data_IF_821377388381
#
_entry.id   IF_821377388381
#
_cell.length_a   1.000
_cell.length_b   1.000
_cell.length_c   1.000
_cell.angle_alpha   90.00
_cell.angle_beta   90.00
_cell.angle_gamma   90.00
#
_symmetry.space_group_name_H-M   'P 1'
#
loop_
_entity.id
_entity.type
_entity.pdbx_description
1 polymer ?
#
# COMPACT_ATOMS: atom_id res chain seq x y z
N UNK A 1 -5.92 20.52 2.96
CA UNK A 1 -5.55 20.01 4.60
C UNK A 1 -6.12 18.42 5.01
N UNK A 2 -7.53 18.85 4.77
CA UNK A 2 -8.47 17.84 5.18
C UNK A 2 -7.83 15.70 4.63
N UNK A 3 -7.77 16.41 2.88
CA UNK A 3 -7.56 15.09 2.19
C UNK A 3 -6.37 14.74 2.41
N UNK A 4 -5.10 15.05 2.69
CA UNK A 4 -3.71 15.23 3.43
C UNK A 4 -3.93 14.12 4.80
N UNK A 5 -4.66 14.50 5.95
CA UNK A 5 -5.34 13.71 7.22
C UNK A 5 -6.04 12.62 6.94
N UNK A 6 -6.37 12.16 5.91
CA UNK A 6 -7.15 10.95 5.52
C UNK A 6 -6.37 9.86 5.09
N UNK A 7 -5.34 10.70 4.49
CA UNK A 7 -3.87 9.80 3.62
C UNK A 7 -3.27 9.55 4.18
N UNK A 8 -2.76 10.26 5.47
CA UNK A 8 -1.84 9.94 6.65
C UNK A 8 -2.49 9.25 7.13
N UNK A 9 -3.63 9.28 7.58
CA UNK A 9 -4.43 7.83 8.88
C UNK A 9 -4.38 6.44 7.95
N UNK A 10 -4.98 6.54 7.00
CA UNK A 10 -4.42 5.52 5.91
C UNK A 10 -2.91 4.90 6.28
N UNK A 11 -1.95 5.65 5.30
CA UNK A 11 -0.58 5.59 5.89
C UNK A 11 -0.14 4.92 7.06
N UNK A 12 -0.51 6.01 8.52
CA UNK A 12 -0.33 5.11 9.90
C UNK A 12 -0.86 3.69 9.61
N UNK A 13 -1.92 3.37 9.54
CA UNK A 13 -2.81 2.43 9.86
C UNK A 13 -1.87 1.18 8.96
N UNK A 14 -1.39 1.31 7.79
CA UNK A 14 -0.69 0.05 7.17
C UNK A 14 1.17 0.33 8.33
N UNK A 15 1.50 1.04 9.33
CA UNK A 15 2.72 1.31 9.29
C UNK A 15 2.58 0.35 10.80
N UNK A 16 1.30 0.72 11.67
CA UNK A 16 0.88 -0.52 12.93
C UNK A 16 1.26 -1.55 12.39
N UNK A 17 0.00 -1.81 11.35
CA UNK A 17 -0.42 -3.22 10.80
C UNK A 17 1.06 -4.30 10.47
N UNK A 18 1.79 -3.30 10.41
CA UNK A 18 3.15 -4.33 9.49
C UNK A 18 4.01 -4.20 10.87
N UNK A 19 3.90 -3.62 11.86
CA UNK A 19 4.59 -3.69 12.86
C UNK A 19 5.76 -2.59 13.78
N UNK A 20 4.90 -1.80 12.94
CA UNK A 20 6.18 0.18 12.55
C UNK A 20 5.34 0.50 14.20
N UNK A 21 6.13 1.26 14.82
CA UNK A 21 5.37 2.44 16.23
C UNK A 21 6.28 3.44 16.22
N UNK A 22 5.30 4.42 16.61
CA UNK A 22 5.67 5.82 15.78
C UNK A 22 7.08 5.96 17.12
N UNK A 23 7.63 6.80 17.06
CA UNK A 23 8.72 7.25 18.53
C UNK A 23 8.50 8.81 18.54
N UNK A 24 8.87 9.20 17.27
CA UNK A 24 8.62 10.75 18.01
C UNK A 24 8.85 11.79 16.27
N UNK A 25 8.55 12.90 16.65
CA UNK A 25 8.29 14.50 15.64
C UNK A 25 10.28 14.18 15.48
N UNK A 26 10.39 14.59 14.23
CA UNK A 26 11.40 15.22 13.62
C UNK A 26 11.63 15.86 12.70
N UNK A 27 12.39 16.62 12.54
CA UNK A 27 12.48 18.02 11.45
C UNK A 27 11.71 17.67 10.25
N UNK A 28 11.68 16.40 9.55
CA UNK A 28 11.25 15.80 8.54
C UNK A 28 10.31 15.07 8.57
N UNK A 29 9.03 15.51 9.70
CA UNK A 29 8.03 14.15 9.90
C UNK A 29 8.20 13.21 11.35
N UNK A 30 7.03 12.60 11.40
CA UNK A 30 7.15 11.52 12.29
C UNK A 30 7.80 10.31 11.51
N UNK A 31 8.75 10.09 13.10
CA UNK A 31 9.62 9.05 12.93
C UNK A 31 8.97 7.22 13.23
N UNK A 32 9.23 6.53 12.43
CA UNK A 32 8.32 5.04 12.86
C UNK A 32 9.56 4.21 12.73
N UNK A 33 9.44 3.12 13.77
CA UNK A 33 10.07 2.01 13.91
C UNK A 33 9.64 0.85 14.13
N UNK A 34 10.52 0.01 13.56
CA UNK A 34 9.60 -2.16 13.46
C UNK A 34 10.83 -2.60 14.62
N UNK A 35 10.71 -2.38 15.79
CA UNK A 35 11.89 -3.11 16.59
C UNK A 35 12.47 -4.38 15.91
N UNK A 36 11.29 -4.69 15.92
CA UNK A 36 11.57 -6.73 15.27
C UNK A 36 12.87 -6.86 14.79
N UNK A 37 12.86 -5.98 13.51
CA UNK A 37 13.53 -6.25 12.02
C UNK A 37 14.59 -4.71 12.30
N UNK A 38 14.75 -3.65 13.19
CA UNK A 38 15.40 -2.76 13.23
C UNK A 38 15.27 -1.98 11.77
N UNK A 39 14.09 -1.75 11.80
CA UNK A 39 13.77 -0.82 10.52
C UNK A 39 13.06 0.51 11.15
N UNK A 40 13.13 1.88 10.22
CA UNK A 40 12.78 3.01 9.76
C UNK A 40 12.13 3.49 9.18
N UNK A 41 11.38 4.30 8.94
CA UNK A 41 10.80 4.94 8.09
C UNK A 41 10.26 6.33 9.17
N UNK A 42 10.02 7.06 7.69
CA UNK A 42 9.42 8.71 8.50
C UNK A 42 8.06 9.13 7.54
N UNK A 43 7.43 9.90 8.33
CA UNK A 43 5.90 10.20 7.07
C UNK A 43 6.15 11.89 7.40
N UNK A 44 5.86 12.64 6.85
CA UNK A 44 5.94 13.66 6.86
C UNK A 44 4.82 14.22 7.19
N UNK A 45 5.24 15.50 8.19
CA UNK A 45 3.98 16.15 9.03
C UNK A 45 2.95 16.75 8.36
N UNK A 46 3.53 17.48 7.15
CA UNK A 46 2.44 18.02 5.70
C UNK A 46 2.92 17.72 4.84
N UNK A 47 2.07 18.12 3.91
CA UNK A 47 2.22 18.05 2.52
C UNK A 47 0.88 18.75 1.21
N UNK A 48 1.75 19.44 0.69
CA UNK A 48 0.61 20.17 -0.17
C UNK A 48 0.41 19.57 -1.71
N UNK A 49 1.33 18.24 -2.15
CA UNK A 49 1.50 17.82 -3.18
C UNK A 49 1.08 16.62 -2.99
N UNK A 50 1.41 15.54 -4.04
CA UNK A 50 1.06 13.97 -4.24
C UNK A 50 2.94 13.44 -4.47
N UNK A 51 2.97 14.47 -4.98
CA UNK A 51 4.90 13.77 -5.06
C UNK A 51 5.38 12.99 -4.24
N UNK A 52 5.42 13.75 -2.87
CA UNK A 52 5.95 12.90 -1.30
C UNK A 52 5.33 11.67 -1.14
N UNK A 53 4.12 11.66 -1.56
CA UNK A 53 3.62 10.31 -0.90
C UNK A 53 3.98 8.98 -1.98
N UNK A 54 3.95 9.67 -3.37
CA UNK A 54 5.00 8.38 -4.17
C UNK A 54 6.35 8.14 -4.03
N UNK A 55 7.21 9.20 -3.46
CA UNK A 55 8.65 9.11 -3.07
C UNK A 55 8.47 7.72 -2.06
N UNK A 56 7.90 8.84 -0.70
CA UNK A 56 7.50 7.81 -0.11
C UNK A 56 7.08 6.56 0.02
N UNK A 57 6.22 5.80 -0.64
CA UNK A 57 5.31 5.00 -0.92
C UNK A 57 6.34 3.89 -1.70
N UNK A 58 7.55 4.30 -2.91
CA UNK A 58 8.63 3.42 -3.33
C UNK A 58 9.33 3.19 -2.36
N UNK A 59 10.24 4.02 -1.32
CA UNK A 59 11.39 3.70 -0.73
C UNK A 59 10.59 2.90 0.35
N UNK A 60 9.53 3.11 1.11
CA UNK A 60 8.53 2.42 2.02
C UNK A 60 8.50 0.71 1.15
N UNK A 61 7.35 0.43 -0.05
CA UNK A 61 7.96 -0.81 -0.78
C UNK A 61 8.83 -1.62 -0.72
N UNK A 62 9.80 -0.86 -1.00
CA UNK A 62 11.28 -1.09 -1.27
C UNK A 62 11.92 -1.56 0.44
N UNK A 63 12.04 -1.15 1.30
CA UNK A 63 12.09 -1.47 2.72
C UNK A 63 11.14 -2.57 3.30
N UNK A 64 9.72 -2.65 3.01
CA UNK A 64 8.88 -3.75 3.27
C UNK A 64 9.19 -5.13 2.42
N UNK A 65 9.83 -4.60 1.14
CA UNK A 65 9.73 -5.90 0.32
C UNK A 65 10.83 -6.84 0.45
N UNK A 66 12.11 -5.80 0.73
CA UNK A 66 13.30 -6.31 0.97
C UNK A 66 13.82 -7.49 2.72
N UNK A 67 12.75 -7.02 3.69
CA UNK A 67 12.71 -7.05 4.95
C UNK A 67 11.53 -8.04 5.41
N UNK A 68 9.93 -8.31 5.09
CA UNK A 68 9.09 -9.12 5.07
C UNK A 68 8.99 -10.48 3.80
N UNK A 69 8.55 -11.53 4.77
CA UNK A 69 8.11 -12.39 3.31
C UNK A 69 6.61 -12.43 2.88
N UNK A 70 6.16 -12.32 1.99
CA UNK A 70 5.23 -12.50 1.15
C UNK A 70 4.28 -13.04 2.28
N UNK A 71 4.61 -14.18 2.95
CA UNK A 71 3.35 -14.82 3.82
C UNK A 71 3.02 -13.90 4.80
N UNK A 72 4.17 -13.31 6.00
CA UNK A 72 4.23 -12.74 6.85
C UNK A 72 3.41 -11.35 6.47
N UNK A 73 3.61 -10.50 5.23
CA UNK A 73 3.11 -9.28 4.35
C UNK A 73 1.14 -9.95 4.46
N UNK A 74 1.07 -10.94 3.64
CA UNK A 74 -0.65 -11.74 3.46
C UNK A 74 -1.30 -11.51 5.07
N UNK A 75 0.04 -12.48 5.77
CA UNK A 75 -0.96 -12.66 7.61
C UNK A 75 -1.53 -11.31 7.88
N UNK A 76 -0.32 -10.03 8.13
CA UNK A 76 -0.07 -8.91 8.10
C UNK A 76 -1.28 -7.89 7.83
N UNK A 77 -1.86 -8.22 6.47
CA UNK A 77 -2.56 -7.34 5.69
C UNK A 77 -3.72 -8.25 5.21
N UNK A 78 -4.01 -9.57 5.78
CA UNK A 78 -5.13 -9.92 5.44
C UNK A 78 -6.25 -9.37 4.97
N UNK A 79 -6.63 -8.71 6.40
CA UNK A 79 -8.07 -8.26 6.37
C UNK A 79 -8.55 -6.85 5.40
N UNK A 80 -6.87 -6.82 4.62
CA UNK A 80 -7.31 -5.51 3.90
C UNK A 80 -6.94 -6.13 2.63
N UNK A 81 -6.67 -7.17 2.30
CA UNK A 81 -6.28 -8.59 0.62
C UNK A 81 -8.25 -8.64 0.75
N UNK A 82 -8.51 -8.81 1.64
CA UNK A 82 -10.13 -9.53 1.55
C UNK A 82 -10.88 -8.23 1.24
N UNK A 83 -11.37 -7.25 2.08
CA UNK A 83 -11.88 -6.20 1.94
C UNK A 83 -11.54 -6.00 0.59
N UNK A 84 -10.55 -5.30 -0.34
CA UNK A 84 -10.39 -4.93 -1.44
C UNK A 84 -10.65 -5.64 -2.77
N UNK A 85 -10.47 -7.29 -2.11
CA UNK A 85 -11.10 -8.17 -2.97
C UNK A 85 -9.75 -8.38 -4.25
N UNK A 86 -8.25 -8.22 -3.27
CA UNK A 86 -7.56 -8.34 -4.27
C UNK A 86 -6.86 -9.54 -4.60
N UNK A 87 -6.27 -10.02 -5.98
CA UNK A 87 -5.44 -11.89 -5.56
C UNK A 87 -4.17 -11.35 -6.28
N UNK A 88 -3.48 -12.64 -5.91
CA UNK A 88 -1.98 -12.37 -6.98
C UNK A 88 -2.66 -13.12 -8.24
N UNK A 89 -1.94 -12.96 -9.10
CA UNK A 89 -1.93 -13.27 -10.46
C UNK A 89 -1.14 -13.93 -10.25
N UNK A 90 -0.94 -15.52 -11.60
CA UNK A 90 0.27 -16.26 -11.54
C UNK A 90 1.52 -15.77 -12.00
N UNK A 91 1.79 -14.50 -12.69
CA UNK A 91 2.63 -13.85 -12.33
C UNK A 91 3.09 -13.41 -11.43
N UNK A 92 2.54 -13.34 -10.31
CA UNK A 92 3.07 -12.77 -8.92
C UNK A 92 2.82 -11.56 -8.67
N UNK A 93 1.97 -10.47 -9.42
CA UNK A 93 1.37 -9.58 -9.28
C UNK A 93 0.08 -9.50 -9.07
N UNK A 94 0.19 -8.31 -7.98
CA UNK A 94 -1.23 -8.48 -7.25
C UNK A 94 -2.11 -7.12 -7.86
N UNK A 95 -3.45 -7.69 -8.20
CA UNK A 95 -4.33 -7.06 -8.90
C UNK A 95 -6.00 -6.94 -8.23
N UNK A 96 -6.64 -5.96 -8.47
CA UNK A 96 -8.11 -5.68 -7.92
C UNK A 96 -9.15 -7.16 -8.38
N UNK A 97 -9.73 -7.78 -7.86
CA UNK A 97 -10.78 -8.64 -8.58
C UNK A 97 -12.15 -7.67 -8.38
N UNK A 98 -12.50 -7.01 -9.65
CA UNK A 98 -13.60 -6.49 -9.97
C UNK A 98 -14.85 -7.48 -10.35
N UNK A 99 -15.71 -7.40 -9.36
CA UNK A 99 -16.54 -8.85 -9.71
C UNK A 99 -17.99 -8.11 -10.40
N UNK A 100 -17.58 -6.99 -10.58
CA UNK A 100 -18.93 -5.44 -11.15
C UNK A 100 -18.69 -5.05 -12.36
N UNK A 101 -18.81 -5.73 -13.65
CA UNK A 101 -19.18 -5.36 -14.84
C UNK A 101 -19.66 -3.96 -15.27
N UNK A 102 -20.49 -3.77 -14.57
CA UNK A 102 -21.50 -2.26 -14.09
C UNK A 102 -20.43 -1.04 -14.03
N UNK A 103 -19.30 -1.24 -13.68
CA UNK A 103 -18.22 -0.27 -12.92
C UNK A 103 -17.07 -0.16 -13.79
N UNK A 104 -17.08 -1.06 -15.11
CA UNK A 104 -16.46 -1.20 -15.60
C UNK A 104 -16.24 -0.13 -17.26
N UNK A 105 -15.58 1.18 -17.10
CA UNK A 105 -15.71 1.91 -18.26
C UNK A 105 -14.40 3.02 -17.84
N UNK A 106 -13.50 2.77 -18.65
CA UNK A 106 -11.81 3.24 -19.30
C UNK A 106 -10.93 2.59 -19.86
N UNK A 107 -9.98 3.31 -19.70
CA UNK A 107 -8.65 2.54 -20.51
C UNK A 107 -8.06 2.52 -19.73
N UNK A 108 -8.40 2.34 -18.56
CA UNK A 108 -7.06 1.99 -17.78
C UNK A 108 -7.33 0.03 -17.08
N UNK A 109 -7.96 -0.40 -18.07
CA UNK A 109 -8.00 -1.90 -18.52
C UNK A 109 -6.77 -2.85 -18.81
N UNK A 110 -6.14 -3.64 -18.38
CA UNK A 110 -5.49 -4.51 -18.53
C UNK A 110 -6.48 -6.31 -18.53
N UNK A 111 -6.87 -6.56 -19.69
CA UNK A 111 -8.01 -7.36 -19.70
C UNK A 111 -6.93 -9.07 -20.01
N UNK A 112 -6.88 -9.69 -18.85
CA UNK A 112 -6.06 -11.06 -19.25
C UNK A 112 -6.87 -12.06 -19.34
N UNK A 113 -7.99 -12.23 -18.25
CA UNK A 113 -9.06 -13.12 -18.83
C UNK A 113 -10.43 -12.76 -18.94
N UNK A 114 -11.30 -13.08 -19.63
CA UNK A 114 -12.82 -12.55 -19.97
C UNK A 114 -13.32 -12.30 -19.10
N UNK A 115 -13.39 -13.34 -17.97
CA UNK A 115 -14.14 -13.11 -16.49
C UNK A 115 -13.46 -12.45 -15.28
N UNK A 116 -12.87 -11.84 -15.59
CA UNK A 116 -11.32 -11.09 -14.80
C UNK A 116 -11.24 -9.87 -15.45
N UNK A 117 -11.70 -8.51 -14.87
CA UNK A 117 -11.40 -7.33 -14.57
C UNK A 117 -10.14 -6.47 -13.98
N UNK A 118 -9.36 -6.27 -14.01
CA UNK A 118 -8.12 -5.54 -13.37
C UNK A 118 -8.25 -4.17 -13.42
N UNK A 119 -8.19 -2.94 -12.11
CA UNK A 119 -7.94 -2.04 -12.40
C UNK A 119 -6.88 -1.05 -11.31
N UNK A 120 -6.26 -0.55 -12.14
CA UNK A 120 -5.32 0.80 -11.23
C UNK A 120 -5.60 1.07 -9.96
N UNK A 121 -5.59 1.68 -8.88
CA UNK A 121 -5.46 1.99 -7.61
C UNK A 121 -5.62 3.73 -7.52
N UNK A 122 -6.32 4.62 -7.80
CA UNK A 122 -6.67 5.48 -7.88
C UNK A 122 -6.34 6.53 -5.89
N UNK A 123 -6.20 5.57 -4.85
CA UNK A 123 -6.57 5.88 -3.63
C UNK A 123 -5.10 5.51 -2.62
N UNK A 124 -5.06 5.70 -1.49
CA UNK A 124 -3.58 5.34 -0.76
C UNK A 124 -3.74 3.92 -0.34
N UNK A 125 -4.44 3.47 0.08
CA UNK A 125 -4.99 2.17 0.01
C UNK A 125 -4.82 1.18 -0.66
N UNK A 126 -4.87 1.41 -2.18
CA UNK A 126 -4.56 0.81 -3.12
C UNK A 126 -3.40 0.49 -3.45
N UNK A 127 -2.77 1.83 -3.65
CA UNK A 127 -1.38 2.34 -4.11
C UNK A 127 -0.47 1.24 -2.98
N UNK A 128 -0.65 1.45 -1.63
CA UNK A 128 -0.30 1.01 -0.77
C UNK A 128 0.08 -0.96 -1.02
N UNK A 129 -1.16 -1.44 -0.86
CA UNK A 129 -1.28 -2.60 -1.38
C UNK A 129 -0.68 -3.18 -2.48
N UNK A 130 -0.73 -2.43 -3.70
CA UNK A 130 0.10 -2.37 -4.68
C UNK A 130 1.82 -2.76 -4.35
N UNK A 131 2.26 -1.71 -3.76
CA UNK A 131 3.60 -1.78 -3.67
C UNK A 131 3.81 -2.59 -2.76
N UNK A 132 3.39 -3.06 -1.35
CA UNK A 132 4.32 -3.01 -0.58
C UNK A 132 4.13 -5.33 -0.72
N UNK A 133 3.40 -5.69 -1.93
CA UNK A 133 3.56 -7.09 -2.11
C UNK A 133 4.34 -7.51 -3.09
N UNK A 134 5.60 -8.38 -2.38
CA UNK A 134 6.47 -8.78 -3.58
C UNK A 134 6.25 -9.24 -5.04
N UNK A 135 6.84 -9.02 -5.98
CA UNK A 135 6.54 -9.41 -7.09
C UNK A 135 7.16 -10.90 -7.33
N UNK A 136 7.03 -12.32 -8.20
CA UNK A 136 7.43 -13.28 -8.21
C UNK A 136 9.12 -13.12 -8.72
#
# INVERSE_FOLDING_TARGET
MAQFEIEKKVIIMFLTLLGFEYVSQGKHGGLWKHHGKNLITNITSSSGNWRWFNNWKRDFGILVKENFSRNEIETLLERYIKKRKVKFTDDGRLRILRADPRVASGEDFIKVNPDEIWVTFYDVEGELLSELLPEL
#
